data_IF_484965463894
#
_entry.id   IF_484965463894
#
_cell.length_a   1.000
_cell.length_b   1.000
_cell.length_c   1.000
_cell.angle_alpha   90.00
_cell.angle_beta   90.00
_cell.angle_gamma   90.00
#
_symmetry.space_group_name_H-M   'P 1'
#
loop_
_entity.id
_entity.type
_entity.pdbx_description
1 polymer ?
#
# COMPACT_ATOMS: atom_id res chain seq x y z
N UNK A 1 19.62 24.90 47.47
CA UNK A 1 18.63 24.99 46.71
C UNK A 1 18.93 25.31 45.41
N UNK A 2 19.80 25.72 45.03
CA UNK A 2 20.49 25.82 43.06
C UNK A 2 20.05 24.84 42.21
N UNK A 3 20.92 23.81 43.43
CA UNK A 3 21.15 22.23 42.39
C UNK A 3 19.94 21.71 42.51
N UNK A 4 18.36 21.94 43.29
CA UNK A 4 17.17 21.17 42.99
C UNK A 4 16.05 21.91 41.74
N UNK A 5 17.04 22.90 41.76
CA UNK A 5 16.15 24.05 41.05
C UNK A 5 17.54 23.36 39.34
N UNK A 6 18.07 23.50 39.28
CA UNK A 6 18.47 22.80 38.15
C UNK A 6 18.56 21.13 37.90
N UNK A 7 18.43 20.30 39.03
CA UNK A 7 17.47 18.94 38.14
C UNK A 7 16.09 19.34 37.86
N UNK A 8 15.29 20.04 38.02
CA UNK A 8 14.03 20.15 37.85
C UNK A 8 14.44 20.58 36.09
N UNK A 9 15.07 21.96 36.06
CA UNK A 9 15.43 22.21 34.54
C UNK A 9 15.89 21.20 33.52
N UNK A 10 17.04 20.04 33.89
CA UNK A 10 17.25 19.20 33.13
C UNK A 10 15.87 17.94 32.85
N UNK A 11 15.18 17.72 34.01
CA UNK A 11 13.86 17.05 34.21
C UNK A 11 13.46 17.57 32.98
N UNK A 12 12.40 19.02 32.80
CA UNK A 12 11.72 19.71 31.86
C UNK A 12 12.01 19.24 30.83
N UNK A 13 13.50 19.84 30.32
CA UNK A 13 14.42 19.78 29.37
C UNK A 13 14.15 17.87 28.64
N UNK A 14 14.61 17.36 29.18
CA UNK A 14 14.19 15.63 28.83
C UNK A 14 13.14 15.50 28.56
N UNK A 15 11.78 15.79 29.25
CA UNK A 15 10.97 15.52 28.87
C UNK A 15 10.24 16.48 27.50
N UNK A 16 10.55 17.28 27.52
CA UNK A 16 10.49 18.15 26.42
C UNK A 16 10.91 17.40 25.09
N UNK A 17 12.12 16.93 24.84
CA UNK A 17 12.87 16.10 24.38
C UNK A 17 12.10 15.00 24.11
N UNK A 18 11.83 14.29 24.60
CA UNK A 18 10.89 13.09 24.70
C UNK A 18 9.73 13.33 23.87
N UNK A 19 9.22 14.36 24.27
CA UNK A 19 7.91 14.73 23.67
C UNK A 19 7.87 14.78 21.86
N UNK A 20 9.24 15.74 21.51
CA UNK A 20 9.47 15.72 20.33
C UNK A 20 9.98 14.46 19.34
N UNK A 21 10.22 13.51 20.50
CA UNK A 21 10.56 12.17 19.61
C UNK A 21 9.61 11.64 19.56
N UNK A 22 8.43 11.32 20.31
CA UNK A 22 7.09 10.45 20.35
C UNK A 22 6.89 10.87 18.78
N UNK A 23 6.62 9.59 17.83
CA UNK A 23 5.79 9.29 17.02
C UNK A 23 4.29 10.33 17.35
N UNK A 24 4.25 11.33 16.14
CA UNK A 24 2.78 12.41 16.54
C UNK A 24 1.77 10.66 16.02
N UNK A 25 0.88 10.66 17.20
CA UNK A 25 -0.33 9.35 16.44
C UNK A 25 -1.14 10.46 15.59
N UNK A 26 -1.26 9.58 14.37
CA UNK A 26 -1.83 10.27 13.24
C UNK A 26 -3.33 10.39 13.58
N UNK A 27 -4.11 11.43 14.06
CA UNK A 27 -5.41 11.00 13.93
C UNK A 27 -6.03 9.56 13.64
N UNK A 28 -6.61 9.19 14.83
CA UNK A 28 -7.25 7.77 14.54
C UNK A 28 -8.52 8.15 14.24
N UNK A 29 -8.77 8.62 12.43
CA UNK A 29 -10.09 8.61 12.27
C UNK A 29 -9.39 8.23 10.57
N UNK A 30 -9.00 6.66 10.35
CA UNK A 30 -8.72 6.38 9.01
C UNK A 30 -9.26 4.92 8.84
N UNK A 31 -10.56 4.37 8.69
CA UNK A 31 -10.63 3.46 8.23
C UNK A 31 -9.92 2.20 7.53
N UNK A 32 -8.63 2.92 7.17
CA UNK A 32 -7.53 2.35 6.59
C UNK A 32 -6.41 2.13 7.37
N UNK A 33 -5.45 1.65 6.93
CA UNK A 33 -4.20 0.83 8.25
C UNK A 33 -2.91 0.49 6.32
N UNK A 34 -1.83 0.45 6.57
CA UNK A 34 -0.96 0.02 5.86
C UNK A 34 -1.21 -1.47 6.46
N UNK A 35 -1.13 -2.43 4.54
CA UNK A 35 -0.79 -3.65 5.13
C UNK A 35 0.57 -4.20 5.22
N UNK A 36 0.93 -5.21 5.88
CA UNK A 36 2.26 -5.85 6.25
C UNK A 36 2.99 -6.22 5.07
N UNK A 37 2.16 -7.02 4.26
CA UNK A 37 2.64 -7.27 2.79
C UNK A 37 1.74 -7.11 1.88
N UNK A 38 2.89 -6.28 0.49
CA UNK A 38 2.17 -6.09 -0.43
C UNK A 38 1.73 -7.64 -1.43
N UNK A 39 2.70 -8.59 -1.41
CA UNK A 39 2.49 -9.23 -1.99
C UNK A 39 2.74 -10.80 -0.69
N UNK A 40 2.03 -11.61 -0.82
CA UNK A 40 2.74 -12.67 0.20
C UNK A 40 3.66 -13.30 -0.05
N UNK A 41 4.50 -14.09 0.58
CA UNK A 41 5.50 -15.09 0.56
C UNK A 41 5.51 -15.85 -0.27
N UNK A 42 4.74 -16.40 -0.99
CA UNK A 42 4.87 -17.15 -2.15
C UNK A 42 4.27 -16.14 -3.66
N UNK A 43 3.31 -15.61 -3.81
CA UNK A 43 3.46 -14.35 -4.46
C UNK A 43 4.90 -13.92 -4.79
N UNK A 44 5.60 -13.45 -4.01
CA UNK A 44 7.02 -12.83 -3.79
C UNK A 44 8.27 -13.57 -4.57
N UNK A 45 8.12 -14.64 -3.94
CA UNK A 45 9.07 -15.89 -4.66
C UNK A 45 8.84 -16.27 -6.10
N UNK A 46 7.52 -16.42 -6.42
CA UNK A 46 7.44 -16.71 -8.12
C UNK A 46 7.19 -15.63 -8.83
N UNK A 47 6.75 -14.21 -8.30
CA UNK A 47 7.29 -12.71 -8.79
C UNK A 47 8.99 -12.90 -9.19
N UNK A 48 9.94 -13.66 -8.27
CA UNK A 48 11.59 -13.60 -8.69
C UNK A 48 11.17 -14.60 -9.78
N UNK A 49 10.51 -15.45 -9.73
CA UNK A 49 10.79 -16.63 -10.89
C UNK A 49 10.37 -16.54 -12.24
N UNK A 50 8.78 -15.57 -12.37
CA UNK A 50 8.60 -15.23 -13.41
C UNK A 50 9.90 -13.68 -14.21
N UNK A 51 10.44 -12.62 -12.99
CA UNK A 51 11.17 -11.65 -13.70
C UNK A 51 12.55 -12.40 -14.15
N UNK A 52 12.92 -13.69 -13.39
CA UNK A 52 14.32 -14.69 -14.28
C UNK A 52 14.11 -15.39 -15.47
N UNK A 53 12.25 -15.91 -15.90
CA UNK A 53 11.68 -16.16 -16.73
C UNK A 53 12.00 -14.84 -18.07
N UNK A 54 11.20 -13.99 -17.46
CA UNK A 54 10.97 -13.29 -18.50
C UNK A 54 12.54 -12.11 -19.22
N UNK A 55 13.00 -11.95 -18.33
CA UNK A 55 14.41 -11.36 -18.35
C UNK A 55 13.96 -10.31 -18.98
N UNK A 56 15.15 -9.73 -19.89
CA UNK A 56 14.87 -8.35 -21.06
C UNK A 56 13.51 -8.89 -22.32
N UNK A 57 12.86 -9.82 -22.17
CA UNK A 57 11.83 -10.09 -22.96
C UNK A 57 10.77 -8.84 -22.85
N UNK A 58 9.98 -8.71 -21.84
CA UNK A 58 8.64 -8.30 -20.99
C UNK A 58 8.85 -7.91 -19.95
N UNK A 59 8.13 -7.33 -19.21
CA UNK A 59 7.40 -6.73 -18.04
C UNK A 59 6.49 -7.32 -17.28
N UNK A 60 6.70 -7.61 -15.79
CA UNK A 60 6.05 -8.09 -15.34
C UNK A 60 5.35 -7.16 -14.29
N UNK A 61 3.98 -6.88 -14.38
CA UNK A 61 3.14 -6.57 -13.35
C UNK A 61 2.62 -7.11 -12.32
N UNK A 62 2.16 -6.93 -10.83
CA UNK A 62 1.81 -7.35 -9.67
C UNK A 62 0.32 -6.48 -9.32
N UNK A 63 -0.42 -7.68 -9.34
CA UNK A 63 -1.96 -7.10 -7.96
C UNK A 63 -2.48 -5.95 -9.12
N UNK A 64 -2.42 -6.60 -10.53
CA UNK A 64 -3.24 -5.58 -11.22
C UNK A 64 -4.42 -5.54 -11.29
N UNK A 65 -5.20 -4.51 -11.00
CA UNK A 65 -6.75 -5.00 -10.90
C UNK A 65 -7.54 -5.23 -12.55
N UNK A 66 -8.24 -5.93 -12.58
CA UNK A 66 -9.28 -6.49 -13.40
C UNK A 66 -10.05 -5.29 -13.80
N UNK A 67 -10.41 -4.37 -13.21
CA UNK A 67 -10.96 -2.80 -14.39
C UNK A 67 -9.43 -2.48 -14.40
N UNK A 68 -8.17 -2.81 -14.60
CA UNK A 68 -7.23 -1.63 -15.08
C UNK A 68 -7.13 -2.47 -16.68
N UNK A 69 -7.71 -3.87 -16.58
CA UNK A 69 -6.86 -4.82 -18.22
C UNK A 69 -8.72 -4.85 -18.93
N UNK A 70 -9.49 -4.61 -18.04
CA UNK A 70 -10.81 -5.33 -18.85
C UNK A 70 -11.80 -3.67 -18.63
N UNK A 71 -12.76 -3.29 -19.56
CA UNK A 71 -13.58 -2.31 -19.71
C UNK A 71 -14.94 -3.30 -19.37
N UNK A 72 -15.87 -2.41 -18.64
CA UNK A 72 -17.26 -2.46 -18.92
C UNK A 72 -17.93 -1.70 -20.62
N UNK A 73 -18.76 -3.02 -20.92
CA UNK A 73 -19.24 -1.86 -22.53
C UNK A 73 -20.15 -0.89 -22.46
N UNK A 74 -20.08 0.00 -23.28
CA UNK A 74 -21.30 0.79 -23.91
C UNK A 74 -22.58 0.31 -23.74
N UNK A 75 -23.56 0.91 -23.45
CA UNK A 75 -25.16 0.08 -23.91
C UNK A 75 -25.41 -0.05 -22.71
N UNK A 76 -25.15 -0.34 -21.86
CA UNK A 76 -25.60 -0.98 -20.55
C UNK A 76 -26.57 0.39 -19.68
N UNK A 77 -27.72 -0.27 -19.63
CA UNK A 77 -28.08 0.46 -18.32
C UNK A 77 -27.68 1.27 -17.07
N UNK A 78 -27.32 1.75 -16.73
CA UNK A 78 -26.84 2.69 -15.46
C UNK A 78 -26.41 1.77 -14.67
N UNK A 79 -27.27 0.51 -13.97
CA UNK A 79 -27.88 -0.08 -12.41
C UNK A 79 -26.46 -1.38 -12.79
N UNK A 80 -27.13 -1.68 -14.61
CA UNK A 80 -26.25 -3.21 -14.97
C UNK A 80 -25.05 -2.95 -14.63
N UNK A 81 -24.38 -1.53 -15.77
CA UNK A 81 -23.19 -0.77 -15.93
C UNK A 81 -22.71 -0.83 -14.56
N UNK A 82 -23.06 -0.46 -13.28
CA UNK A 82 -22.25 0.01 -12.37
C UNK A 82 -22.19 -1.81 -11.72
N UNK A 83 -23.22 -2.80 -11.48
CA UNK A 83 -23.03 -4.02 -11.33
C UNK A 83 -21.93 -5.46 -12.01
N UNK A 84 -22.04 -4.69 -13.30
CA UNK A 84 -20.29 -5.22 -13.66
C UNK A 84 -19.06 -4.74 -13.45
N UNK A 85 -19.20 -2.69 -13.64
CA UNK A 85 -17.82 -2.63 -12.75
C UNK A 85 -17.47 -3.26 -11.90
N UNK A 86 -18.29 -2.95 -10.60
CA UNK A 86 -17.96 -3.84 -9.27
C UNK A 86 -17.69 -5.14 -9.23
N UNK A 87 -17.95 -5.99 -9.65
CA UNK A 87 -17.08 -7.85 -10.25
C UNK A 87 -15.88 -7.20 -10.81
N UNK A 88 -15.22 -5.98 -11.07
CA UNK A 88 -14.15 -6.14 -11.88
C UNK A 88 -13.28 -5.56 -11.10
N UNK A 89 -13.97 -4.47 -10.61
CA UNK A 89 -13.36 -3.68 -9.63
C UNK A 89 -12.73 -3.76 -8.09
N UNK A 90 -13.06 -4.73 -7.54
CA UNK A 90 -12.87 -5.49 -6.62
C UNK A 90 -11.98 -7.06 -6.86
N UNK A 91 -11.10 -6.83 -8.10
CA UNK A 91 -10.91 -8.12 -7.75
C UNK A 91 -9.27 -7.92 -8.46
N UNK A 92 -8.30 -8.82 -8.72
CA UNK A 92 -7.18 -8.42 -9.28
C UNK A 92 -6.70 -9.75 -10.06
N UNK A 93 -5.61 -9.47 -11.04
CA UNK A 93 -4.55 -10.85 -11.20
C UNK A 93 -3.57 -10.88 -10.70
N UNK A 94 -3.29 -11.88 -10.17
CA UNK A 94 -2.00 -12.19 -9.32
C UNK A 94 -0.43 -11.17 -10.08
N UNK A 95 -0.30 -11.51 -11.47
CA UNK A 95 0.54 -11.35 -12.17
C UNK A 95 0.18 -10.71 -14.00
N UNK A 96 0.64 -9.95 -14.69
CA UNK A 96 0.29 -9.91 -15.93
C UNK A 96 1.63 -9.22 -16.64
N UNK A 97 1.86 -9.77 -17.85
CA UNK A 97 3.26 -10.10 -18.58
C UNK A 97 3.05 -9.48 -19.59
N UNK A 98 3.54 -8.21 -19.58
CA UNK A 98 3.76 -6.99 -21.19
C UNK A 98 5.00 -7.00 -21.91
N UNK A 99 4.91 -6.69 -23.07
CA UNK A 99 5.79 -6.67 -24.16
C UNK A 99 6.34 -5.04 -23.85
N UNK A 100 7.55 -5.34 -24.45
CA UNK A 100 7.97 -3.81 -24.20
C UNK A 100 7.69 -2.76 -24.79
N UNK A 101 6.54 -3.15 -26.04
CA UNK A 101 6.07 -2.41 -27.13
C UNK A 101 5.41 -0.85 -26.47
#
# INVERSE_FOLDING_TARGET
MGWIIFAIIVLAIIAFAIKRIAPKEIGNNSNYAKRDDFLSLAERSFFGVLQDAVQDKALVFCKVRVADILFVKSGLEKGERMKAFNRIAKKHVDFVICTKD
#
